data_IF_980246582896
#
_entry.id   IF_980246582896
#
_cell.length_a   1.000
_cell.length_b   1.000
_cell.length_c   1.000
_cell.angle_alpha   90.00
_cell.angle_beta   90.00
_cell.angle_gamma   90.00
#
_symmetry.space_group_name_H-M   'P 1'
#
loop_
_entity.id
_entity.type
_entity.pdbx_description
1 polymer ?
#
# COMPACT_ATOMS: atom_id res chain seq x y z
N UNK A 1 -8.67 7.23 -10.47
CA UNK A 1 -7.79 8.17 -11.05
C UNK A 1 -8.34 9.55 -11.66
N UNK A 2 -10.13 9.18 -12.44
CA UNK A 2 -10.46 10.14 -12.59
C UNK A 2 -10.48 11.91 -11.57
N UNK A 3 -10.78 11.42 -10.23
CA UNK A 3 -10.84 12.12 -9.31
C UNK A 3 -9.39 13.38 -9.24
N UNK A 4 -8.33 12.50 -9.46
CA UNK A 4 -7.32 13.23 -9.33
C UNK A 4 -6.97 14.55 -10.44
N UNK A 5 -7.91 14.43 -11.28
CA UNK A 5 -7.81 15.60 -12.00
C UNK A 5 -9.25 16.55 -11.81
N UNK A 6 -9.83 16.20 -10.63
CA UNK A 6 -10.66 17.24 -10.64
C UNK A 6 -10.50 17.39 -8.94
N UNK A 7 -11.54 19.30 -8.71
CA UNK A 7 -11.46 19.67 -7.56
C UNK A 7 -11.15 18.88 -6.18
N UNK A 8 -12.64 17.41 -6.42
CA UNK A 8 -12.43 16.83 -5.28
C UNK A 8 -11.45 15.93 -4.97
N UNK A 9 -10.75 15.86 -6.15
CA UNK A 9 -9.19 15.24 -5.45
C UNK A 9 -7.72 16.01 -4.91
N UNK A 10 -8.16 16.85 -5.52
CA UNK A 10 -6.91 18.00 -5.24
C UNK A 10 -5.65 17.99 -4.38
N UNK A 11 -6.37 17.71 -3.22
CA UNK A 11 -5.81 17.37 -1.68
C UNK A 11 -4.52 16.27 -2.04
N UNK A 12 -4.99 15.14 -3.07
CA UNK A 12 -4.38 14.02 -2.75
C UNK A 12 -3.99 13.92 -4.43
N UNK A 13 -4.06 15.26 -5.10
CA UNK A 13 -2.89 15.20 -6.34
C UNK A 13 -1.70 16.20 -5.79
N UNK A 14 -2.00 17.31 -4.89
CA UNK A 14 -1.30 18.04 -3.95
C UNK A 14 -0.17 17.21 -3.19
N UNK A 15 -0.46 16.15 -2.57
CA UNK A 15 0.05 15.20 -2.42
C UNK A 15 0.67 13.97 -2.94
N UNK A 16 0.57 13.78 -3.97
CA UNK A 16 1.11 13.02 -4.89
C UNK A 16 2.59 14.21 -5.03
N UNK A 17 1.98 15.18 -5.82
CA UNK A 17 3.66 16.37 -6.09
C UNK A 17 4.36 16.84 -4.74
N UNK A 18 3.99 16.70 -4.03
CA UNK A 18 4.59 16.91 -2.51
C UNK A 18 5.86 15.57 -2.19
N UNK A 19 5.36 14.75 -2.67
CA UNK A 19 5.51 13.22 -2.54
C UNK A 19 6.66 13.08 -3.64
N UNK A 20 6.49 13.76 -4.91
CA UNK A 20 7.46 13.80 -5.80
C UNK A 20 6.33 12.50 -6.82
N UNK A 21 5.69 12.05 -6.85
CA UNK A 21 5.23 11.04 -7.52
C UNK A 21 4.92 11.47 -8.97
N UNK A 22 5.86 11.02 -9.92
CA UNK A 22 5.41 11.19 -10.98
C UNK A 22 3.71 10.29 -12.01
N UNK A 23 3.60 10.91 -13.18
CA UNK A 23 2.21 10.51 -13.39
C UNK A 23 2.44 9.50 -13.70
N UNK A 24 3.60 9.12 -14.10
CA UNK A 24 3.54 7.49 -15.01
C UNK A 24 3.23 6.70 -13.66
N UNK A 25 4.27 6.92 -12.38
CA UNK A 25 4.13 5.63 -11.63
C UNK A 25 2.44 5.91 -10.71
N UNK A 26 1.68 6.89 -10.72
CA UNK A 26 0.25 6.89 -10.23
C UNK A 26 -0.11 6.66 -11.37
N UNK A 27 0.10 6.17 -12.24
CA UNK A 27 -0.69 5.35 -13.44
C UNK A 27 -0.52 4.11 -13.41
N UNK A 28 0.96 3.71 -13.46
CA UNK A 28 1.41 2.21 -13.38
C UNK A 28 0.60 1.71 -11.96
N UNK A 29 0.84 2.36 -10.72
CA UNK A 29 -0.07 1.75 -9.66
C UNK A 29 -1.05 2.01 -9.53
N UNK A 30 -2.04 2.38 -10.53
CA UNK A 30 -4.20 2.54 -10.85
C UNK A 30 -3.91 3.86 -9.50
N UNK A 31 -3.49 4.40 -8.90
CA UNK A 31 -3.29 5.38 -7.63
C UNK A 31 -4.28 6.24 -8.15
N UNK A 32 -5.67 6.55 -7.28
CA UNK A 32 -7.10 7.21 -7.48
C UNK A 32 -7.00 8.54 -6.41
N UNK A 33 -8.06 9.39 -6.01
CA UNK A 33 -8.86 10.05 -5.05
C UNK A 33 -10.06 9.34 -4.51
N UNK A 34 -10.68 9.36 -3.34
CA UNK A 34 -11.96 8.88 -3.02
C UNK A 34 -12.53 10.97 -2.44
N UNK A 35 -13.47 10.89 -2.98
CA UNK A 35 -13.99 12.31 -2.71
C UNK A 35 -14.42 12.63 -0.93
N UNK A 36 -14.84 13.79 -0.77
CA UNK A 36 -15.25 14.07 0.61
C UNK A 36 -16.62 13.85 0.78
N UNK A 37 -17.26 13.19 0.55
CA UNK A 37 -18.78 12.16 -0.04
C UNK A 37 -19.26 11.23 0.90
N UNK A 38 -20.17 11.67 1.28
CA UNK A 38 -21.00 10.20 2.15
C UNK A 38 -21.40 8.92 1.24
N UNK A 39 -21.47 9.34 0.30
CA UNK A 39 -22.38 8.38 -0.99
C UNK A 39 -21.92 9.01 -2.24
N UNK A 40 -20.92 9.40 -2.73
CA UNK A 40 -20.26 9.59 -3.92
C UNK A 40 -19.83 8.43 -4.54
N UNK A 41 -19.34 7.47 -3.82
CA UNK A 41 -19.41 6.10 -4.95
C UNK A 41 -20.82 5.17 -5.10
N UNK A 42 -21.53 5.01 -3.65
CA UNK A 42 -22.69 4.13 -3.62
C UNK A 42 -23.16 4.61 -4.70
N UNK A 43 -23.42 5.94 -5.17
CA UNK A 43 -24.20 7.25 -6.17
C UNK A 43 -24.03 6.94 -7.67
N UNK A 44 -22.20 6.95 -7.90
CA UNK A 44 -21.66 6.54 -8.70
C UNK A 44 -21.98 5.32 -9.50
N UNK A 45 -22.06 3.95 -8.74
CA UNK A 45 -22.25 2.64 -8.94
C UNK A 45 -23.69 1.89 -8.38
N UNK A 46 -24.49 3.01 -8.45
CA UNK A 46 -25.49 2.37 -8.70
C UNK A 46 -26.00 3.03 -9.82
N UNK A 47 -25.77 4.40 -10.66
CA UNK A 47 -25.66 4.32 -11.78
C UNK A 47 -25.42 3.84 -13.01
N UNK A 48 -24.48 2.60 -12.43
CA UNK A 48 -23.68 1.83 -13.58
C UNK A 48 -24.12 0.51 -12.84
N UNK A 49 -25.15 0.14 -12.30
CA UNK A 49 -26.46 -0.80 -11.87
C UNK A 49 -25.66 -1.66 -10.99
N UNK A 50 -25.12 -1.37 -10.51
CA UNK A 50 -24.54 -2.02 -9.00
C UNK A 50 -25.58 -1.90 -7.74
N UNK A 51 -25.41 -3.13 -7.25
CA UNK A 51 -26.50 -2.82 -5.86
C UNK A 51 -25.82 -2.70 -4.80
N UNK A 52 -26.22 -2.06 -4.12
CA UNK A 52 -26.02 -1.87 -2.19
C UNK A 52 -25.51 -3.04 -1.60
N UNK A 53 -25.47 -4.53 -1.88
CA UNK A 53 -25.37 -5.36 -1.26
C UNK A 53 -24.09 -6.28 -2.05
N UNK A 54 -23.70 -5.80 -3.32
CA UNK A 54 -22.40 -5.82 -3.86
C UNK A 54 -21.44 -4.83 -3.65
N UNK A 55 -21.93 -3.84 -2.99
CA UNK A 55 -21.12 -2.44 -2.91
C UNK A 55 -20.76 -3.13 -1.63
N UNK A 56 -21.37 -4.03 -0.60
CA UNK A 56 -20.99 -4.10 0.63
C UNK A 56 -20.04 -5.55 0.88
N UNK A 57 -20.54 -6.40 -0.26
CA UNK A 57 -19.63 -7.45 -0.14
C UNK A 57 -18.34 -7.65 -0.82
N UNK A 58 -18.09 -6.20 -1.69
CA UNK A 58 -17.07 -5.90 -2.03
C UNK A 58 -16.20 -4.74 -0.84
N UNK A 59 -16.39 -4.52 -0.23
CA UNK A 59 -16.13 -3.49 1.61
C UNK A 59 -16.21 -2.40 0.76
N UNK A 60 -16.63 -2.08 -0.37
CA UNK A 60 -16.31 -0.12 -0.83
C UNK A 60 -17.62 0.53 -0.08
N UNK A 61 -18.52 -0.36 0.48
CA UNK A 61 -19.22 0.88 1.22
C UNK A 61 -19.50 -0.27 3.09
N UNK A 62 -20.06 0.67 3.81
CA UNK A 62 -20.14 0.15 5.38
C UNK A 62 -21.63 0.53 5.52
N UNK A 63 -21.93 -0.52 6.30
CA UNK A 63 -23.13 -0.27 6.67
C UNK A 63 -23.77 0.44 8.50
N UNK A 64 -23.75 1.88 8.81
CA UNK A 64 -23.77 2.30 9.49
C UNK A 64 -25.21 2.08 10.79
N UNK A 65 -25.19 2.54 12.11
CA UNK A 65 -25.98 2.69 12.89
C UNK A 65 -27.28 3.06 12.42
N UNK A 66 -28.50 2.22 12.38
CA UNK A 66 -30.03 2.39 11.72
C UNK A 66 -30.15 1.98 10.31
N UNK A 67 -29.11 1.76 9.84
CA UNK A 67 -29.06 0.40 8.64
C UNK A 67 -28.83 1.53 7.36
N UNK A 68 -27.90 2.54 7.57
CA UNK A 68 -27.39 4.07 6.26
C UNK A 68 -26.73 2.89 5.89
N UNK A 69 -26.51 3.40 4.68
CA UNK A 69 -25.07 3.05 3.61
C UNK A 69 -24.31 4.16 3.18
N UNK A 70 -22.90 4.22 3.64
CA UNK A 70 -21.99 5.01 2.87
C UNK A 70 -20.80 3.85 2.45
N UNK A 71 -19.83 5.20 1.84
CA UNK A 71 -18.75 5.03 1.55
C UNK A 71 -17.82 4.78 2.31
N UNK A 72 -17.14 3.27 1.99
CA UNK A 72 -15.86 3.16 2.91
C UNK A 72 -14.78 4.29 3.12
N UNK A 73 -14.21 4.98 1.94
CA UNK A 73 -13.37 5.03 1.84
C UNK A 73 -13.54 6.65 1.50
N UNK A 74 -13.38 8.02 2.14
CA UNK A 74 -13.49 9.34 2.02
C UNK A 74 -12.41 10.28 2.34
N UNK A 75 -12.27 11.07 1.39
CA UNK A 75 -11.30 12.00 1.53
C UNK A 75 -9.95 11.47 1.92
N UNK A 76 -9.52 10.38 0.90
CA UNK A 76 -8.83 9.59 0.71
C UNK A 76 -7.81 9.55 -0.57
N UNK A 77 -6.61 9.36 -0.50
CA UNK A 77 -5.33 8.82 -1.88
C UNK A 77 -5.99 7.42 -1.54
N UNK A 78 -6.43 7.03 -2.64
CA UNK A 78 -6.44 5.33 -3.11
C UNK A 78 -5.10 4.32 -3.59
N UNK A 79 -5.41 3.20 -3.17
CA UNK A 79 -4.26 2.59 -3.33
C UNK A 79 -4.90 1.05 -4.07
N UNK A 80 -5.21 1.13 -5.10
CA UNK A 80 -5.78 -0.35 -5.25
C UNK A 80 -4.60 -1.86 -5.12
N UNK A 81 -5.71 -2.57 -4.72
CA UNK A 81 -4.77 -3.87 -4.04
C UNK A 81 -5.05 -4.60 -5.30
N UNK A 82 -4.03 -5.01 -6.47
CA UNK A 82 -3.96 -6.04 -7.66
C UNK A 82 -2.98 -6.78 -7.09
N UNK A 83 -3.94 -8.50 -7.50
CA UNK A 83 -3.56 -9.67 -7.25
C UNK A 83 -2.51 -9.91 -8.02
N UNK A 84 -1.55 -11.16 -8.18
CA UNK A 84 -1.12 -11.36 -8.89
C UNK A 84 -0.93 -12.15 -10.74
N UNK A 85 -2.69 -11.92 -10.19
CA UNK A 85 -3.54 -12.45 -11.79
C UNK A 85 -3.90 -10.69 -12.76
N UNK A 86 -3.41 -10.06 -12.01
CA UNK A 86 -4.27 -8.35 -12.04
C UNK A 86 -5.51 -7.78 -11.98
N UNK A 87 -5.94 -8.69 -11.59
CA UNK A 87 -7.15 -8.34 -10.85
C UNK A 87 -7.01 -7.58 -9.52
N UNK A 88 -7.90 -6.33 -9.33
CA UNK A 88 -8.37 -5.19 -8.39
C UNK A 88 -9.02 -6.10 -7.30
N UNK A 89 -8.70 -6.34 -6.50
CA UNK A 89 -9.65 -7.44 -5.03
C UNK A 89 -9.88 -6.79 -4.04
N UNK A 90 -9.12 -5.61 -3.52
CA UNK A 90 -8.88 -4.91 -2.57
C UNK A 90 -8.82 -3.53 -2.13
N UNK A 91 -8.73 -2.40 -2.03
CA UNK A 91 -8.63 -0.93 -1.57
C UNK A 91 -7.42 -0.34 -0.41
N UNK A 92 -6.63 0.46 -0.42
CA UNK A 92 -5.98 0.78 0.83
C UNK A 92 -6.07 2.19 0.57
N UNK A 93 -6.60 3.47 1.51
CA UNK A 93 -6.74 4.60 1.43
C UNK A 93 -5.66 5.32 2.62
N UNK A 94 -5.51 6.29 2.28
CA UNK A 94 -4.48 7.31 3.32
C UNK A 94 -5.13 8.59 2.92
N UNK A 95 -5.38 8.73 4.33
CA UNK A 95 -5.55 10.62 4.90
C UNK A 95 -4.33 11.24 4.58
N UNK A 96 -4.82 12.41 3.40
CA UNK A 96 -3.58 13.19 3.07
C UNK A 96 -3.53 14.40 4.15
N UNK A 97 -4.66 15.09 4.17
CA UNK A 97 -4.86 15.86 5.24
C UNK A 97 -3.97 15.77 6.76
N UNK A 98 -3.55 16.66 7.11
CA UNK A 98 -2.61 15.88 8.33
C UNK A 98 -3.11 16.38 9.61
N UNK A 99 -4.05 17.21 9.60
CA UNK A 99 -5.44 17.70 10.59
C UNK A 99 -6.93 17.14 10.45
N UNK A 100 -7.07 15.85 9.67
CA UNK A 100 -8.05 14.93 9.98
C UNK A 100 -7.68 13.89 11.24
N UNK A 101 -8.14 13.58 12.26
CA UNK A 101 -8.39 12.81 13.37
C UNK A 101 -8.23 11.51 13.12
N UNK A 102 -8.87 11.05 12.29
CA UNK A 102 -9.53 9.68 11.65
C UNK A 102 -8.09 8.67 11.53
N UNK A 103 -8.04 6.97 11.56
CA UNK A 103 -6.64 6.87 10.94
C UNK A 103 -6.34 6.93 9.82
N UNK A 104 -4.66 6.63 9.74
CA UNK A 104 -3.84 7.80 8.64
C UNK A 104 -4.00 6.47 7.41
N UNK A 105 -3.73 5.10 7.89
CA UNK A 105 -4.36 4.08 6.69
C UNK A 105 -5.55 3.69 6.96
N UNK A 106 -6.25 3.16 6.20
CA UNK A 106 -7.43 2.34 6.09
C UNK A 106 -7.47 1.28 4.90
N UNK A 107 -7.46 0.22 5.15
CA UNK A 107 -7.44 -1.17 4.08
C UNK A 107 -9.36 -1.58 3.87
N UNK A 108 -9.28 -2.25 3.10
CA UNK A 108 -11.04 -2.94 2.66
C UNK A 108 -10.45 -3.99 3.62
N UNK A 109 -11.99 -4.54 4.25
CA UNK A 109 -12.36 -5.45 5.07
C UNK A 109 -11.95 -7.02 3.76
N UNK A 110 -11.73 -7.61 5.00
CA UNK A 110 -11.61 -9.43 4.31
C UNK A 110 -12.74 -9.56 3.54
N UNK A 111 -13.19 -10.05 1.90
CA UNK A 111 -14.04 -10.43 1.49
C UNK A 111 -13.89 -11.59 0.33
N UNK A 112 -14.92 -12.20 -0.08
CA UNK A 112 -14.86 -13.62 -0.94
C UNK A 112 -13.76 -13.55 -1.84
N UNK A 113 -13.32 -12.45 -1.98
CA UNK A 113 -11.84 -12.00 -3.17
C UNK A 113 -10.29 -11.70 -2.95
N UNK A 114 -10.69 -10.98 -1.26
CA UNK A 114 -9.13 -10.43 -0.77
C UNK A 114 -9.26 -11.30 0.87
N UNK A 115 -8.02 -11.46 1.14
CA UNK A 115 -7.46 -11.55 2.48
C UNK A 115 -6.10 -10.97 2.49
N UNK A 116 -6.04 -10.46 3.20
CA UNK A 116 -4.79 -9.41 3.78
C UNK A 116 -3.50 -10.49 4.03
N UNK A 117 -4.02 -11.80 4.06
CA UNK A 117 -2.88 -12.68 4.41
C UNK A 117 -2.56 -13.30 3.89
N UNK A 118 -3.23 -12.89 2.13
CA UNK A 118 -2.48 -13.86 0.91
C UNK A 118 -2.40 -12.89 0.12
N UNK A 119 -2.42 -11.30 -0.07
CA UNK A 119 -2.05 -10.57 -0.78
C UNK A 119 -0.67 -9.89 -0.33
N UNK A 120 0.19 -9.47 -1.28
CA UNK A 120 1.27 -8.36 -1.46
C UNK A 120 1.30 -7.15 -2.03
N UNK A 121 0.84 -6.07 -1.22
CA UNK A 121 0.83 -4.71 -2.71
C UNK A 121 2.10 -4.58 -3.12
N UNK A 122 2.06 -4.46 -4.69
CA UNK A 122 2.91 -4.29 -5.63
C UNK A 122 3.57 -5.64 -6.36
N UNK A 123 2.73 -7.18 -5.21
CA UNK A 123 3.82 -7.95 -6.06
C UNK A 123 3.49 -8.41 -7.72
N UNK A 124 1.96 -8.15 -8.01
CA UNK A 124 1.71 -8.16 -9.31
C UNK A 124 2.74 -7.04 -10.27
N UNK A 125 3.43 -6.34 -9.97
CA UNK A 125 4.46 -6.14 -10.64
C UNK A 125 5.85 -6.58 -9.80
N UNK A 126 6.54 -6.47 -8.86
CA UNK A 126 7.61 -7.09 -8.34
C UNK A 126 7.91 -8.69 -9.16
N UNK A 127 6.91 -9.35 -9.11
CA UNK A 127 7.04 -10.49 -9.92
C UNK A 127 7.59 -10.25 -11.46
N UNK A 128 7.33 -9.50 -12.30
CA UNK A 128 7.78 -9.08 -13.55
C UNK A 128 9.52 -8.88 -13.70
N UNK A 129 9.49 -8.06 -12.52
CA UNK A 129 11.47 -7.89 -12.63
C UNK A 129 12.40 -8.91 -12.76
N UNK A 130 13.08 -7.94 -13.23
CA UNK A 130 14.66 -9.22 -13.82
C UNK A 130 15.57 -9.09 -12.81
N UNK A 131 15.43 -8.60 -11.24
CA UNK A 131 15.74 -8.87 -10.07
C UNK A 131 15.70 -10.26 -9.78
N UNK A 132 16.68 -10.78 -8.74
CA UNK A 132 16.52 -12.06 -8.35
C UNK A 132 15.98 -12.24 -6.98
N UNK A 133 15.83 -10.83 -6.56
CA UNK A 133 15.27 -11.17 -4.98
C UNK A 133 14.24 -10.03 -4.55
N UNK A 134 13.32 -9.93 -3.67
CA UNK A 134 12.09 -9.36 -3.41
C UNK A 134 12.58 -8.40 -2.29
N UNK A 135 12.68 -7.12 -2.15
CA UNK A 135 12.50 -6.32 -1.18
C UNK A 135 10.62 -6.39 -0.48
N UNK A 136 10.76 -6.34 0.83
CA UNK A 136 9.92 -6.04 1.70
C UNK A 136 9.94 -5.10 2.27
N UNK A 137 8.85 -4.39 2.42
CA UNK A 137 8.70 -3.07 3.02
C UNK A 137 6.94 -2.79 3.50
N UNK A 138 7.19 -2.05 4.48
CA UNK A 138 5.74 -1.98 5.71
C UNK A 138 5.26 -1.44 4.50
N UNK A 139 4.76 -0.24 3.85
CA UNK A 139 4.07 1.02 3.55
C UNK A 139 3.47 0.71 1.68
N UNK A 140 2.40 0.67 1.39
CA UNK A 140 1.99 1.19 0.17
C UNK A 140 2.98 2.20 -0.74
N UNK A 141 3.13 3.16 0.21
CA UNK A 141 4.00 4.04 -0.38
C UNK A 141 5.42 3.97 -0.87
N UNK A 142 6.36 3.31 0.22
CA UNK A 142 7.22 2.98 -0.25
C UNK A 142 6.86 1.90 -1.15
N UNK A 143 6.31 0.82 -1.43
CA UNK A 143 6.84 0.38 -2.46
C UNK A 143 6.56 1.65 -3.72
N UNK A 144 5.63 2.13 -3.84
CA UNK A 144 5.26 3.26 -4.86
C UNK A 144 6.64 4.02 -5.36
N UNK A 145 7.20 4.59 -4.01
CA UNK A 145 8.18 5.30 -4.23
C UNK A 145 9.66 4.51 -4.29
N UNK A 146 9.85 3.15 -4.03
CA UNK A 146 10.82 2.11 -4.73
C UNK A 146 10.90 2.00 -6.25
N UNK A 147 9.64 1.60 -6.27
CA UNK A 147 9.25 1.28 -8.28
C UNK A 147 9.59 2.66 -8.77
N UNK A 148 9.38 3.61 -8.47
CA UNK A 148 9.80 5.09 -9.14
C UNK A 148 10.85 5.13 -9.20
N UNK A 149 12.00 5.07 -8.12
CA UNK A 149 13.25 5.48 -8.05
C UNK A 149 14.40 3.90 -8.48
N UNK A 150 13.24 3.02 -9.13
CA UNK A 150 13.99 1.83 -9.93
C UNK A 150 14.13 0.82 -9.37
N UNK A 151 13.26 0.00 -8.36
CA UNK A 151 13.65 -0.73 -7.54
C UNK A 151 12.24 -1.81 -7.27
N UNK A 152 11.69 -2.04 -9.20
CA UNK A 152 10.84 -2.53 -9.07
C UNK A 152 10.18 -4.30 -8.85
N UNK A 153 10.96 -4.38 -7.79
CA UNK A 153 10.99 -5.82 -7.17
C UNK A 153 10.67 -5.85 -5.57
N UNK A 154 9.73 -4.71 -5.27
CA UNK A 154 9.55 -3.37 -4.04
C UNK A 154 8.19 -4.87 -3.98
N UNK A 155 7.20 -4.92 -2.86
CA UNK A 155 6.66 -5.23 -2.18
C UNK A 155 6.13 -5.08 -0.60
N UNK A 156 4.81 -5.16 -0.04
CA UNK A 156 4.41 -4.51 1.52
C UNK A 156 3.30 -5.45 1.39
N UNK A 157 3.30 -5.90 3.26
CA UNK A 157 2.39 -6.62 3.88
C UNK A 157 1.16 -6.09 3.82
N UNK A 158 1.25 -4.83 3.58
CA UNK A 158 0.05 -3.51 4.19
C UNK A 158 -0.46 -3.55 5.37
N UNK A 159 0.53 -3.33 6.54
CA UNK A 159 -0.04 -2.89 7.45
C UNK A 159 -0.35 -4.37 8.51
N UNK A 160 0.51 -5.09 8.35
CA UNK A 160 0.32 -6.52 8.88
C UNK A 160 1.55 -7.36 8.96
N UNK A 161 1.71 -8.00 9.94
CA UNK A 161 2.88 -8.58 10.05
C UNK A 161 3.05 -9.86 8.20
N UNK A 162 4.11 -10.06 8.28
CA UNK A 162 4.44 -11.34 7.23
C UNK A 162 3.60 -12.30 7.71
N UNK A 163 3.01 -13.64 6.60
CA UNK A 163 2.32 -14.44 7.08
C UNK A 163 2.85 -15.73 6.11
N UNK A 164 2.37 -16.78 6.22
CA UNK A 164 2.65 -18.48 6.01
C UNK A 164 2.58 -18.51 4.67
N UNK A 165 1.11 -17.50 4.52
CA UNK A 165 0.22 -17.41 2.93
C UNK A 165 1.36 -16.97 2.00
N UNK A 166 1.63 -15.60 2.60
CA UNK A 166 2.53 -14.99 1.92
C UNK A 166 3.98 -15.02 1.50
N UNK A 167 4.58 -16.06 2.35
CA UNK A 167 5.82 -16.42 2.18
C UNK A 167 5.59 -17.32 1.44
N UNK A 168 4.84 -18.56 1.16
CA UNK A 168 4.10 -19.46 0.11
C UNK A 168 4.01 -18.78 -1.01
N UNK A 169 3.05 -17.21 -1.09
CA UNK A 169 3.09 -16.76 -2.65
C UNK A 169 4.35 -16.44 -3.42
N UNK A 170 5.36 -15.73 -2.49
CA UNK A 170 6.71 -15.15 -2.41
C UNK A 170 7.74 -16.43 -2.78
N UNK A 171 7.74 -17.59 -2.79
CA UNK A 171 8.34 -19.04 -3.18
C UNK A 171 8.22 -19.47 -4.69
N UNK A 172 7.27 -18.95 -5.08
CA UNK A 172 7.12 -18.86 -6.82
C UNK A 172 7.68 -17.93 -7.18
N UNK A 173 8.19 -16.78 -7.18
CA UNK A 173 8.79 -15.73 -7.93
C UNK A 173 10.05 -15.68 -7.33
N UNK A 174 10.96 -15.95 -5.79
CA UNK A 174 12.07 -15.48 -6.08
C UNK A 174 12.89 -17.17 -4.65
N UNK A 175 13.73 -16.63 -4.47
CA UNK A 175 14.36 -17.31 -3.47
C UNK A 175 15.16 -16.77 -2.39
N UNK A 176 15.04 -15.18 -3.00
CA UNK A 176 15.98 -14.05 -2.07
C UNK A 176 14.99 -12.96 -1.26
N UNK A 177 15.62 -12.48 -0.47
CA UNK A 177 14.29 -11.67 0.23
C UNK A 177 15.61 -10.96 0.77
N UNK A 178 15.11 -9.38 0.93
CA UNK A 178 15.72 -8.64 1.25
C UNK A 178 14.30 -7.77 2.30
N UNK A 179 14.57 -7.46 3.67
CA UNK A 179 13.37 -7.11 4.48
C UNK A 179 13.86 -5.87 4.59
N UNK A 180 13.40 -4.78 4.24
CA UNK A 180 13.93 -3.61 4.64
C UNK A 180 12.26 -2.80 5.21
N UNK A 181 11.95 -2.97 6.13
CA UNK A 181 10.94 -1.93 7.54
C UNK A 181 11.60 -1.08 8.04
N UNK A 182 10.58 -0.45 8.67
CA UNK A 182 11.35 0.77 8.97
C UNK A 182 12.12 1.09 10.47
N UNK A 183 12.82 1.41 10.64
CA UNK A 183 14.17 1.55 11.64
C UNK A 183 13.68 2.08 12.82
N UNK A 184 12.37 1.54 13.46
CA UNK A 184 11.42 2.01 14.61
C UNK A 184 11.35 0.74 15.67
N UNK A 185 10.88 0.75 16.53
CA UNK A 185 10.61 -0.46 17.90
C UNK A 185 10.06 -1.58 17.05
N UNK A 186 8.56 -0.77 16.36
CA UNK A 186 7.53 -1.38 15.71
C UNK A 186 7.95 -2.37 14.56
N UNK A 187 8.88 -1.70 13.51
CA UNK A 187 9.62 -2.21 12.61
C UNK A 187 10.49 -3.61 12.80
N UNK A 188 11.28 -3.10 14.00
CA UNK A 188 12.45 -3.98 14.38
C UNK A 188 11.64 -5.53 15.11
N UNK A 189 10.68 -5.09 15.33
CA UNK A 189 9.39 -6.28 16.36
C UNK A 189 8.98 -7.39 14.82
N UNK A 190 8.34 -6.40 13.56
CA UNK A 190 8.13 -6.99 12.70
C UNK A 190 9.38 -7.91 11.76
N UNK A 191 10.48 -7.19 11.80
CA UNK A 191 11.86 -7.81 10.78
C UNK A 191 12.12 -9.27 11.88
N UNK A 192 12.02 -8.98 13.51
CA UNK A 192 12.50 -10.17 14.15
C UNK A 192 11.74 -11.42 13.89
N UNK A 193 9.95 -11.30 13.96
CA UNK A 193 8.80 -12.04 13.24
C UNK A 193 8.79 -12.93 12.50
N UNK A 194 9.00 -11.51 11.13
CA UNK A 194 9.30 -12.56 9.80
C UNK A 194 10.91 -13.07 9.69
N UNK A 195 12.18 -13.02 10.32
CA UNK A 195 12.76 -13.69 10.46
C UNK A 195 12.32 -15.01 10.87
N UNK A 196 11.99 -15.28 11.94
CA UNK A 196 11.39 -16.36 12.85
C UNK A 196 10.61 -17.47 11.70
N UNK A 197 9.70 -16.75 11.43
CA UNK A 197 8.85 -17.13 10.21
C UNK A 197 9.64 -18.01 8.93
N UNK A 198 10.31 -17.24 8.78
CA UNK A 198 11.32 -17.59 7.53
C UNK A 198 12.42 -18.35 7.72
N UNK A 199 13.02 -18.72 9.34
CA UNK A 199 13.87 -19.49 9.24
C UNK A 199 13.84 -20.80 8.92
N UNK A 200 12.42 -21.75 8.79
CA UNK A 200 12.10 -22.76 8.19
C UNK A 200 11.75 -22.67 7.15
N UNK A 201 12.49 -22.07 5.72
CA UNK A 201 12.17 -21.61 4.62
C UNK A 201 13.46 -21.80 4.03
N UNK A 202 13.43 -22.18 2.51
CA UNK A 202 14.79 -21.50 1.70
C UNK A 202 14.77 -20.70 1.42
N UNK A 203 14.68 -19.49 2.05
CA UNK A 203 14.77 -18.61 1.50
C UNK A 203 16.16 -17.91 1.79
N UNK A 204 16.93 -16.99 1.31
CA UNK A 204 17.86 -16.37 1.85
C UNK A 204 17.85 -14.92 1.94
N UNK A 205 17.63 -14.82 3.32
CA UNK A 205 17.22 -13.65 3.98
C UNK A 205 18.22 -12.57 3.73
N UNK A 206 18.52 -11.24 3.92
CA UNK A 206 19.08 -10.42 4.20
C UNK A 206 18.11 -9.19 5.00
N UNK A 207 18.46 -8.41 5.72
CA UNK A 207 18.34 -7.25 6.67
C UNK A 207 18.91 -6.14 5.74
N UNK A 208 17.82 -5.22 5.58
CA UNK A 208 18.43 -3.94 5.35
C UNK A 208 18.09 -2.55 5.86
N UNK A 209 19.31 -2.56 6.95
CA UNK A 209 18.62 -1.28 7.72
C UNK A 209 18.89 0.19 7.31
N UNK A 210 17.90 0.88 6.90
CA UNK A 210 18.19 2.37 6.29
C UNK A 210 18.87 3.63 7.60
N UNK A 211 19.97 4.16 7.17
CA UNK A 211 20.50 4.98 8.34
C UNK A 211 19.88 5.88 8.45
N UNK A 212 19.86 6.86 9.95
CA UNK A 212 19.35 7.79 10.14
C UNK A 212 19.65 8.88 9.19
N UNK A 213 18.97 10.09 9.46
CA UNK A 213 19.00 11.41 8.76
C UNK A 213 19.24 12.15 9.58
N UNK A 214 20.52 12.71 9.75
CA UNK A 214 21.18 13.47 10.45
C UNK A 214 20.66 15.26 10.31
N UNK A 215 19.58 15.89 11.21
CA UNK A 215 18.88 17.19 10.99
C UNK A 215 19.17 17.71 12.24
N UNK A 216 19.95 18.72 12.00
CA UNK A 216 20.04 19.76 13.46
C UNK A 216 21.21 19.15 14.12
N UNK A 217 21.76 18.20 14.15
CA UNK A 217 22.63 17.67 14.66
C UNK A 217 22.24 16.08 15.82
N UNK A 218 21.15 16.17 15.60
CA UNK A 218 20.52 14.95 15.94
C UNK A 218 19.79 13.24 14.81
N UNK A 219 20.16 12.29 15.25
CA UNK A 219 19.48 11.16 14.20
C UNK A 219 18.06 11.22 14.08
N UNK A 220 17.91 11.47 12.87
CA UNK A 220 16.62 10.99 12.33
C UNK A 220 15.78 10.00 11.48
N UNK A 221 15.04 9.23 12.43
CA UNK A 221 14.73 7.50 11.93
C UNK A 221 14.06 8.13 9.91
N UNK A 222 14.34 7.39 9.30
CA UNK A 222 13.85 7.47 7.99
C UNK A 222 13.32 5.82 7.22
N UNK A 223 12.09 6.18 6.32
CA UNK A 223 11.26 4.98 5.79
C UNK A 223 12.35 5.23 4.55
N UNK A 224 11.42 3.92 3.80
CA UNK A 224 12.51 4.08 2.41
C UNK A 224 12.02 5.14 1.63
N UNK A 225 10.71 5.53 1.41
CA UNK A 225 9.98 6.80 1.08
C UNK A 225 11.05 8.03 1.62
N UNK A 226 11.31 8.35 2.74
CA UNK A 226 12.57 9.16 3.20
C UNK A 226 13.71 9.07 2.99
N UNK A 227 13.96 7.87 2.54
CA UNK A 227 15.19 8.33 2.14
C UNK A 227 15.74 8.33 1.09
N UNK A 228 14.36 7.66 -0.16
CA UNK A 228 14.45 8.03 -1.78
C UNK A 228 14.80 9.33 -1.79
N UNK A 229 13.97 9.94 -1.56
CA UNK A 229 13.64 11.65 -1.29
C UNK A 229 15.11 12.45 -0.76
N UNK A 230 15.33 12.18 0.03
CA UNK A 230 17.01 12.36 0.34
C UNK A 230 18.21 12.44 0.02
N UNK A 231 17.87 11.21 -0.49
CA UNK A 231 19.46 10.62 -1.02
C UNK A 231 19.66 10.23 -2.31
N UNK A 232 18.52 10.04 -3.17
CA UNK A 232 18.27 9.69 -4.49
C UNK A 232 18.30 8.17 -4.74
N UNK A 233 18.14 7.72 -5.74
CA UNK A 233 17.96 6.36 -6.24
C UNK A 233 19.57 5.39 -6.43
N UNK A 234 20.35 6.38 -6.27
CA UNK A 234 21.57 5.75 -6.70
C UNK A 234 22.65 5.57 -5.20
#
# INVERSE_FOLDING_TARGET
DELLHDKRGEACAEYLNQRRITRRTAVNFGLGASADEWDGLLTAMARKGYSKAELLAAGLVVQGKGGSVYDKFRKRLIFPVIDVRGDVVAFGGRIVDKNDPSAKYMNSPETIIYSKRRVLYGLNLAKKSKRENIILVEGNIDVVMLHQAGFDNACASMGTALTTEQIRLLSRYTKELILCYDNDNAGRIATQKALELLNDTDFSVRVLELPNRIVDGQPVKQDADDFIKNQGPD
#
